data_IF_708160223534
#
_entry.id   IF_708160223534
#
_cell.length_a   1.000
_cell.length_b   1.000
_cell.length_c   1.000
_cell.angle_alpha   90.00
_cell.angle_beta   90.00
_cell.angle_gamma   90.00
#
_symmetry.space_group_name_H-M   'P 1'
#
loop_
_entity.id
_entity.type
_entity.pdbx_description
1 polymer ?
#
# COMPACT_ATOMS: atom_id res chain seq x y z
N UNK A 1 9.84 4.92 -7.48
CA UNK A 1 9.19 4.45 -7.14
C UNK A 1 9.50 3.03 -5.59
N UNK A 2 8.64 2.98 -4.71
CA UNK A 2 8.77 1.89 -3.85
C UNK A 2 8.76 0.13 -4.65
N UNK A 3 9.25 -0.44 -4.01
CA UNK A 3 9.52 -1.74 -5.15
C UNK A 3 8.32 -2.37 -4.63
N UNK A 4 8.55 -2.75 -3.05
CA UNK A 4 7.08 -3.68 -2.70
C UNK A 4 5.99 -3.12 -2.34
N UNK A 5 5.80 -1.40 -2.94
CA UNK A 5 4.32 -1.18 -1.95
C UNK A 5 3.61 -0.53 -3.80
N UNK A 6 4.76 -0.54 -4.60
CA UNK A 6 4.04 -0.28 -6.08
C UNK A 6 4.72 -1.39 -7.45
N UNK A 7 6.27 -1.10 -7.42
CA UNK A 7 6.63 -2.05 -8.44
C UNK A 7 6.18 -3.66 -8.85
N UNK A 8 6.13 -4.10 -7.72
CA UNK A 8 5.86 -5.32 -7.21
C UNK A 8 4.31 -5.89 -7.49
N UNK A 9 3.41 -5.13 -6.63
CA UNK A 9 1.99 -5.26 -6.46
C UNK A 9 1.58 -4.68 -8.40
N UNK A 10 1.84 -4.05 -8.80
CA UNK A 10 1.19 -3.26 -10.46
C UNK A 10 1.84 -4.70 -11.15
N UNK A 11 2.85 -4.95 -10.85
CA UNK A 11 3.37 -5.97 -11.86
C UNK A 11 2.98 -7.60 -11.57
N UNK A 12 2.41 -7.99 -10.69
CA UNK A 12 1.42 -8.96 -10.68
C UNK A 12 0.28 -9.04 -10.98
N UNK A 13 -0.28 -7.66 -10.66
CA UNK A 13 -1.86 -7.16 -11.22
C UNK A 13 -1.76 -7.50 -12.84
N UNK A 14 -1.05 -6.67 -13.75
CA UNK A 14 -0.12 -7.07 -15.18
C UNK A 14 -0.71 -8.00 -15.62
N UNK A 15 0.35 -8.59 -14.90
CA UNK A 15 1.34 -10.48 -15.55
C UNK A 15 -0.34 -11.46 -15.27
N UNK A 16 -1.11 -10.79 -14.26
CA UNK A 16 -2.02 -11.90 -14.07
C UNK A 16 -3.39 -10.93 -14.76
N UNK A 17 -3.40 -10.29 -15.95
CA UNK A 17 -4.86 -9.38 -16.46
C UNK A 17 -5.29 -9.46 -15.78
N UNK A 18 -5.39 -9.01 -13.91
CA UNK A 18 -6.57 -7.93 -13.62
C UNK A 18 -6.40 -6.91 -14.12
N UNK A 19 -5.46 -6.02 -14.47
CA UNK A 19 -5.19 -4.66 -14.93
C UNK A 19 -4.21 -4.68 -15.77
N UNK A 20 -5.18 -3.29 -17.15
CA UNK A 20 -4.71 -2.88 -18.36
C UNK A 20 -3.76 -2.16 -17.98
N UNK A 21 -2.46 -2.43 -17.64
CA UNK A 21 -1.48 -0.37 -17.86
C UNK A 21 -1.40 -0.47 -19.23
N UNK A 22 -2.20 0.90 -19.82
CA UNK A 22 -2.16 1.89 -21.13
C UNK A 22 -1.16 2.50 -20.94
N UNK A 23 -0.35 2.51 -21.82
CA UNK A 23 0.74 3.60 -21.89
C UNK A 23 1.46 4.23 -20.95
N UNK A 24 2.26 3.25 -20.47
CA UNK A 24 2.80 3.02 -19.18
C UNK A 24 2.26 3.91 -18.09
N UNK A 25 0.85 4.11 -18.04
CA UNK A 25 -0.22 5.00 -16.65
C UNK A 25 -0.62 3.89 -15.95
N UNK A 26 0.28 3.36 -14.92
CA UNK A 26 0.06 2.35 -14.10
C UNK A 26 -0.66 3.07 -12.62
N UNK A 27 -0.66 4.46 -12.82
CA UNK A 27 -1.53 5.10 -11.44
C UNK A 27 -2.97 5.31 -12.25
N UNK A 28 -3.53 5.20 -13.11
CA UNK A 28 -4.64 5.45 -13.68
C UNK A 28 -5.03 3.85 -13.81
N UNK A 29 -4.67 2.62 -13.91
CA UNK A 29 -4.87 1.75 -14.09
C UNK A 29 -5.25 1.05 -12.63
N UNK A 30 -4.42 1.71 -11.45
CA UNK A 30 -4.58 0.85 -9.94
C UNK A 30 -5.65 1.64 -9.37
N UNK A 31 -5.83 2.97 -10.36
CA UNK A 31 -6.95 4.21 -9.25
C UNK A 31 -7.74 3.56 -10.06
N UNK A 32 -8.58 3.11 -11.21
CA UNK A 32 -9.67 2.19 -11.49
C UNK A 32 -9.71 0.91 -10.85
N UNK A 33 -8.68 0.36 -10.65
CA UNK A 33 -8.97 -1.24 -10.18
C UNK A 33 -9.58 -1.21 -8.56
N UNK A 34 -8.92 -0.89 -8.12
CA UNK A 34 -9.05 -0.49 -6.27
C UNK A 34 -10.03 0.97 -6.34
N UNK A 35 -11.32 0.66 -5.34
CA UNK A 35 -12.46 1.59 -5.09
C UNK A 35 -11.42 2.75 -4.50
N UNK A 36 -10.34 2.59 -3.77
CA UNK A 36 -10.03 3.56 -2.41
C UNK A 36 -8.59 2.80 -2.48
N UNK A 37 -7.73 3.67 -2.28
CA UNK A 37 -6.33 3.06 -2.04
C UNK A 37 -5.70 4.72 -0.87
N UNK A 38 -4.51 4.63 -0.52
CA UNK A 38 -3.60 5.21 -0.08
C UNK A 38 -2.35 4.93 -0.52
N UNK A 39 -1.62 6.16 -1.82
CA UNK A 39 -0.73 5.92 -2.15
C UNK A 39 0.26 7.01 -1.89
N UNK A 40 0.89 7.51 -1.17
CA UNK A 40 1.28 8.78 -0.88
C UNK A 40 2.53 9.13 -2.04
N UNK A 41 2.20 10.32 -2.25
CA UNK A 41 2.87 11.13 -3.28
C UNK A 41 2.14 11.31 -4.63
N UNK A 42 1.40 10.43 -4.88
CA UNK A 42 0.68 9.64 -6.40
C UNK A 42 -0.33 10.91 -6.94
N UNK A 43 -0.63 12.16 -6.38
CA UNK A 43 -1.06 13.54 -6.49
C UNK A 43 -0.01 14.74 -6.77
N UNK A 44 1.17 14.47 -6.12
CA UNK A 44 2.14 15.33 -6.21
C UNK A 44 2.30 15.58 -7.77
N UNK A 45 2.99 16.95 -8.50
CA UNK A 45 3.53 17.17 -9.52
C UNK A 45 4.45 16.33 -9.80
N UNK A 46 5.59 15.79 -9.29
CA UNK A 46 6.31 15.01 -9.22
C UNK A 46 6.34 13.30 -9.97
N UNK A 47 4.96 13.24 -9.58
CA UNK A 47 4.30 11.72 -9.90
C UNK A 47 3.01 11.98 -10.72
N UNK A 48 2.17 12.96 -10.76
CA UNK A 48 1.34 13.26 -11.41
C UNK A 48 1.34 14.99 -12.46
N UNK A 49 2.26 14.38 -13.07
CA UNK A 49 2.82 16.27 -14.10
C UNK A 49 1.58 16.74 -14.53
N UNK A 50 0.86 16.40 -14.82
CA UNK A 50 -0.65 16.47 -15.86
C UNK A 50 -1.93 16.66 -14.75
N UNK A 51 -1.97 16.06 -13.94
CA UNK A 51 -3.13 16.31 -12.91
C UNK A 51 -4.01 15.15 -13.33
N UNK A 52 -3.64 14.31 -13.99
CA UNK A 52 -4.87 12.89 -14.48
C UNK A 52 -4.89 11.95 -13.81
N UNK A 53 -3.69 11.98 -12.21
CA UNK A 53 -4.10 10.82 -11.47
C UNK A 53 -5.34 10.34 -11.05
N UNK A 54 -6.05 9.61 -10.64
CA UNK A 54 -7.52 9.47 -9.92
C UNK A 54 -6.93 9.85 -8.74
N UNK A 55 -8.07 10.56 -7.97
CA UNK A 55 -8.06 10.64 -6.62
C UNK A 55 -8.40 9.30 -5.80
N UNK A 56 -8.70 8.48 -6.19
CA UNK A 56 -9.20 7.34 -5.21
C UNK A 56 -7.64 6.71 -5.33
N UNK A 57 -6.33 6.96 -5.35
CA UNK A 57 -5.22 7.12 -5.20
C UNK A 57 -5.02 7.37 -3.58
N UNK A 58 -5.34 8.02 -3.44
CA UNK A 58 -5.45 9.30 -2.07
C UNK A 58 -6.51 9.04 -1.25
N UNK A 59 -7.81 8.90 -1.52
CA UNK A 59 -8.93 8.47 -0.51
C UNK A 59 -8.90 8.03 0.53
N UNK A 60 -7.86 6.95 1.01
CA UNK A 60 -7.67 6.18 2.07
C UNK A 60 -6.81 6.98 3.12
N UNK A 61 -5.86 7.90 2.87
CA UNK A 61 -5.07 8.56 3.28
C UNK A 61 -5.92 9.79 4.49
N UNK A 62 -4.70 9.68 5.61
CA UNK A 62 -5.53 10.15 6.85
C UNK A 62 -4.19 11.41 7.18
N UNK A 63 -3.30 11.97 6.30
CA UNK A 63 -2.73 13.15 6.56
C UNK A 63 -3.60 14.72 7.43
N UNK A 64 -3.36 15.67 7.17
CA UNK A 64 -4.26 16.96 7.38
C UNK A 64 -3.56 18.13 6.69
N UNK A 65 -4.47 18.77 6.19
CA UNK A 65 -4.51 19.71 4.75
C UNK A 65 -3.63 19.52 3.54
N UNK A 66 -2.58 20.06 4.02
CA UNK A 66 -1.30 19.65 2.36
C UNK A 66 -0.57 18.98 3.01
N UNK A 67 -0.63 17.92 3.89
CA UNK A 67 0.40 16.96 4.29
C UNK A 67 -0.88 15.55 4.17
N UNK A 68 -2.01 15.55 3.47
CA UNK A 68 -2.75 14.53 3.38
C UNK A 68 -1.86 14.30 1.55
N UNK A 69 -2.14 12.89 2.16
CA UNK A 69 -1.01 11.94 0.73
C UNK A 69 -0.06 12.12 0.33
N UNK A 70 0.77 13.44 1.74
CA UNK A 70 2.32 13.05 1.08
C UNK A 70 3.11 12.57 1.18
N UNK A 71 4.35 12.47 0.75
CA UNK A 71 5.09 11.62 0.35
C UNK A 71 6.02 11.41 1.49
N UNK A 72 5.63 11.83 3.01
CA UNK A 72 6.68 12.25 3.77
C UNK A 72 5.67 11.71 5.47
N UNK A 73 6.73 11.73 6.62
CA UNK A 73 6.53 11.19 7.63
C UNK A 73 4.82 11.78 8.28
N UNK A 74 4.31 12.93 7.83
CA UNK A 74 3.38 13.80 8.17
C UNK A 74 2.38 12.95 7.42
N UNK A 75 2.01 11.91 6.37
CA UNK A 75 1.08 11.60 6.27
C UNK A 75 1.09 10.27 7.13
N UNK A 76 0.05 9.90 8.00
CA UNK A 76 -0.12 8.85 9.14
C UNK A 76 0.40 7.48 7.64
N UNK A 77 -0.63 7.49 7.36
CA UNK A 77 0.25 6.23 6.22
C UNK A 77 1.18 6.37 5.74
N UNK A 78 1.87 7.06 5.42
CA UNK A 78 3.56 6.51 5.14
C UNK A 78 3.86 5.73 5.04
N UNK A 79 5.27 5.48 4.57
CA UNK A 79 5.78 4.09 4.68
C UNK A 79 5.56 2.92 4.94
N UNK A 80 5.91 1.42 5.26
CA UNK A 80 5.61 0.05 5.15
C UNK A 80 4.68 0.40 6.43
N UNK A 81 5.33 1.17 7.69
CA UNK A 81 4.30 1.19 8.74
C UNK A 81 3.26 1.86 8.98
N UNK A 82 3.26 2.67 8.29
CA UNK A 82 1.84 3.45 7.52
C UNK A 82 1.07 2.51 7.13
N UNK A 83 1.09 1.84 5.94
CA UNK A 83 0.80 1.29 5.12
C UNK A 83 0.06 0.04 6.35
N UNK A 84 0.95 -0.77 7.06
CA UNK A 84 0.54 -1.74 7.66
C UNK A 84 -0.56 -1.20 8.55
N UNK A 85 -0.38 0.22 9.19
CA UNK A 85 -1.67 0.87 10.11
C UNK A 85 -2.67 1.03 9.46
N UNK A 86 -3.12 1.21 8.07
CA UNK A 86 -3.98 1.59 7.41
C UNK A 86 -4.66 0.18 7.14
N UNK A 87 -4.02 -0.72 6.99
CA UNK A 87 -4.68 -2.42 7.27
C UNK A 87 -5.01 -2.63 8.81
N UNK A 88 -4.37 -1.95 10.08
CA UNK A 88 -4.43 -2.09 11.24
C UNK A 88 -5.63 -1.92 11.73
N UNK A 89 -6.18 -0.60 11.36
CA UNK A 89 -7.07 0.47 11.74
C UNK A 89 -8.40 0.18 10.64
N UNK A 90 -8.11 -1.15 9.67
CA UNK A 90 -9.70 -1.20 8.58
C UNK A 90 -9.89 -0.01 7.84
N UNK A 91 -8.77 0.53 8.09
CA UNK A 91 -9.19 1.41 6.28
C UNK A 91 -8.62 1.12 5.20
N UNK A 92 -8.32 0.18 4.90
CA UNK A 92 -8.09 -0.52 3.78
C UNK A 92 -8.16 -1.90 3.86
N UNK A 93 -8.07 -3.00 3.11
CA UNK A 93 -8.57 -4.62 2.82
C UNK A 93 -7.38 -5.44 2.83
N UNK A 94 -6.15 -4.63 2.26
CA UNK A 94 -4.55 -4.78 1.73
C UNK A 94 -3.98 -3.89 1.79
N UNK A 95 -2.87 -4.38 2.36
CA UNK A 95 -1.45 -3.78 2.55
C UNK A 95 -0.17 -4.29 1.70
N UNK A 96 0.30 -3.26 0.78
CA UNK A 96 1.50 -3.90 0.34
C UNK A 96 2.61 -3.23 1.36
N UNK A 97 3.54 -4.23 1.79
CA UNK A 97 4.45 -3.83 2.86
C UNK A 97 5.44 -5.17 2.54
N UNK A 98 6.71 -5.15 3.18
CA UNK A 98 7.80 -5.83 3.40
C UNK A 98 7.72 -6.78 4.33
N UNK A 99 8.08 -8.17 3.85
CA UNK A 99 7.79 -9.06 4.75
C UNK A 99 8.16 -9.01 6.39
N UNK A 100 9.32 -7.97 6.65
CA UNK A 100 10.49 -7.80 7.97
C UNK A 100 9.48 -7.10 8.60
N UNK A 101 8.30 -6.37 7.86
CA UNK A 101 7.58 -5.33 8.98
C UNK A 101 6.07 -5.92 9.64
N UNK A 102 5.28 -7.24 9.37
CA UNK A 102 5.13 -8.14 10.00
C UNK A 102 5.71 -8.45 11.40
N UNK A 103 6.69 -9.54 11.06
CA UNK A 103 7.90 -9.52 12.64
C UNK A 103 7.80 -8.70 13.50
N UNK A 104 8.43 -7.22 12.92
CA UNK A 104 8.70 -6.33 13.64
C UNK A 104 7.55 -5.61 14.36
N UNK A 105 6.38 -5.57 13.68
CA UNK A 105 5.13 -4.92 14.30
C UNK A 105 3.75 -5.79 14.89
N UNK A 106 3.90 -6.86 14.20
CA UNK A 106 3.17 -8.28 14.82
C UNK A 106 3.22 -9.17 15.73
N UNK A 107 3.46 -9.01 17.26
CA UNK A 107 3.36 -9.72 17.99
C UNK A 107 4.57 -9.30 19.24
N UNK A 108 5.15 -7.96 19.41
CA UNK A 108 5.94 -8.04 19.93
C UNK A 108 5.85 -7.18 21.09
N UNK A 109 4.44 -7.36 21.40
CA UNK A 109 4.08 -6.90 23.13
C UNK A 109 4.81 -5.05 22.89
N UNK A 110 5.37 -4.52 22.25
CA UNK A 110 5.85 -3.15 22.30
C UNK A 110 4.62 -2.08 22.08
N UNK A 111 4.51 -1.35 23.82
CA UNK A 111 3.86 -0.29 23.94
C UNK A 111 3.40 0.75 23.13
N UNK A 112 4.14 1.12 22.35
CA UNK A 112 4.48 2.27 21.73
C UNK A 112 4.18 2.19 20.33
N UNK A 113 2.91 1.70 19.83
CA UNK A 113 2.20 1.83 18.54
C UNK A 113 1.07 1.55 19.16
N UNK A 114 -0.20 2.86 19.88
CA UNK A 114 -1.58 2.76 20.00
C UNK A 114 -2.26 2.04 19.28
N UNK A 115 -2.37 2.15 17.80
CA UNK A 115 -2.97 2.03 16.81
C UNK A 115 -3.01 0.07 16.87
N UNK A 116 -2.32 -0.81 17.54
CA UNK A 116 -2.36 -2.48 17.46
C UNK A 116 -3.29 -2.93 17.96
N UNK A 117 -4.39 -2.53 17.96
CA UNK A 117 -5.44 -2.98 19.78
C UNK A 117 -6.00 -4.43 18.98
N UNK A 118 -6.22 -4.84 17.38
CA UNK A 118 -6.77 -5.71 16.93
C UNK A 118 -6.06 -6.86 16.01
N UNK A 119 -4.88 -6.46 15.37
CA UNK A 119 -4.28 -7.38 14.42
C UNK A 119 -3.64 -8.27 14.93
N UNK A 120 -3.28 -9.67 15.08
CA UNK A 120 -2.28 -10.72 15.15
C UNK A 120 -1.74 -11.47 14.02
N UNK A 121 -0.31 -11.75 13.94
CA UNK A 121 0.13 -12.08 12.49
C UNK A 121 -0.47 -13.49 12.15
N UNK A 122 -1.17 -13.60 12.84
CA UNK A 122 -2.47 -14.89 11.62
C UNK A 122 -3.49 -14.54 11.19
N UNK A 123 -3.87 -12.89 11.31
CA UNK A 123 -4.69 -12.47 10.43
C UNK A 123 -3.76 -11.55 9.15
N UNK A 124 -2.85 -11.48 9.19
CA UNK A 124 -1.75 -10.92 7.65
C UNK A 124 -1.99 -12.27 7.43
N UNK A 125 -2.85 -12.43 6.28
CA UNK A 125 -2.60 -13.75 4.86
C UNK A 125 -1.50 -13.33 4.56
N UNK A 126 -0.23 -13.46 4.63
CA UNK A 126 1.11 -13.37 3.22
C UNK A 126 0.31 -14.41 2.01
N UNK A 127 -0.95 -14.03 1.44
CA UNK A 127 -1.25 -15.15 0.17
C UNK A 127 -0.11 -14.86 -0.79
N UNK A 128 0.85 -13.56 -0.92
CA UNK A 128 1.80 -14.07 -2.12
C UNK A 128 2.82 -14.60 -1.86
N UNK A 129 3.46 -15.02 -0.81
CA UNK A 129 4.62 -15.44 -0.46
C UNK A 129 4.24 -17.19 -0.68
N UNK A 130 3.01 -17.79 -0.52
CA UNK A 130 2.57 -19.26 -0.30
C UNK A 130 2.57 -19.80 -2.02
N UNK A 131 2.58 -18.79 -2.53
CA UNK A 131 1.52 -19.33 -3.93
C UNK A 131 2.98 -19.36 -4.76
N UNK A 132 4.67 -18.90 -4.62
CA UNK A 132 5.45 -18.54 -5.64
C UNK A 132 7.12 -18.99 -5.28
N UNK A 133 6.36 -19.93 -4.15
CA UNK A 133 7.79 -20.75 -3.92
C UNK A 133 6.99 -22.46 -4.20
N UNK A 134 6.83 -22.79 -5.46
CA UNK A 134 6.65 -23.99 -6.24
C UNK A 134 8.27 -24.05 -6.54
N UNK A 135 8.72 -25.16 -5.59
CA UNK A 135 9.94 -25.59 -5.37
C UNK A 135 10.78 -25.82 -6.66
N UNK A 136 11.10 -25.38 -7.38
CA UNK A 136 12.38 -25.70 -8.81
C UNK A 136 13.40 -26.78 -7.65
N UNK A 137 13.65 -28.19 -7.80
CA UNK A 137 14.47 -28.82 -7.73
C UNK A 137 15.81 -28.19 -7.22
#
# INVERSE_FOLDING_TARGET
MKTAGWVVPVGYLSENELIEVKSCDSATAIGEFFSESCTPGALTEKYDPLGTNPESLCNLCIGAGDENCARNDHEPYYDYSGAFRCLAEGAGDVAFIKYVIVDDYAGDNKPDLVWHTNLQGSDLTTSVLWYQTGYLE
#
